data_IF_455179271425
#
_entry.id   IF_455179271425
#
_cell.length_a   1.000
_cell.length_b   1.000
_cell.length_c   1.000
_cell.angle_alpha   90.00
_cell.angle_beta   90.00
_cell.angle_gamma   90.00
#
_symmetry.space_group_name_H-M   'P 1'
#
loop_
_entity.id
_entity.type
_entity.pdbx_description
1 polymer ?
#
# COMPACT_ATOMS: atom_id res chain seq x y z
N UNK A 1 -8.34 -4.41 -4.52
CA UNK A 1 -8.33 -3.60 -3.30
C UNK A 1 -6.61 -3.24 -3.72
N UNK A 2 -6.14 -2.04 -3.09
CA UNK A 2 -4.90 -1.87 -3.28
C UNK A 2 -3.79 -2.58 -2.48
N UNK A 3 -4.39 -3.24 -1.57
CA UNK A 3 -3.67 -4.26 -0.61
C UNK A 3 -3.61 -5.37 -1.11
N UNK A 4 -4.37 -5.78 -2.41
CA UNK A 4 -4.00 -7.07 -2.36
C UNK A 4 -3.23 -7.44 -3.40
N UNK A 5 -2.20 -6.22 -3.99
CA UNK A 5 -1.44 -6.68 -4.91
C UNK A 5 0.08 -6.76 -4.17
N UNK A 6 1.20 -7.59 -4.71
CA UNK A 6 2.83 -6.88 -4.04
C UNK A 6 2.94 -6.24 -4.20
N UNK A 7 2.67 -4.96 -4.65
CA UNK A 7 3.56 -3.85 -4.69
C UNK A 7 2.45 -3.00 -5.90
N UNK A 8 3.17 -1.42 -4.53
CA UNK A 8 1.75 -0.73 -4.82
C UNK A 8 2.51 1.02 -4.77
N UNK A 9 2.09 1.46 -5.88
CA UNK A 9 3.12 3.19 -5.92
C UNK A 9 1.95 3.94 -6.09
N UNK A 10 2.11 5.32 -5.58
CA UNK A 10 0.79 6.41 -5.62
C UNK A 10 1.51 7.72 -6.17
N UNK A 11 0.64 8.56 -6.64
CA UNK A 11 0.80 9.49 -7.60
C UNK A 11 1.23 10.91 -6.22
N UNK A 12 2.11 11.54 -5.87
CA UNK A 12 2.25 12.55 -4.94
C UNK A 12 1.14 13.16 -4.55
N UNK A 13 -0.18 13.76 -4.92
CA UNK A 13 -1.31 14.48 -4.90
C UNK A 13 -2.54 13.03 -4.96
N UNK A 14 -1.79 11.86 -4.79
CA UNK A 14 -2.93 11.11 -4.33
C UNK A 14 -3.40 11.28 -3.02
N UNK A 15 -4.52 11.14 -2.50
CA UNK A 15 -5.41 10.58 -1.04
C UNK A 15 -5.80 9.54 -0.70
N UNK A 16 -5.46 9.33 0.45
CA UNK A 16 -5.92 7.77 1.27
C UNK A 16 -7.15 8.29 2.86
N UNK A 17 -7.36 7.87 2.70
CA UNK A 17 -8.36 7.57 4.27
C UNK A 17 -8.72 6.68 4.64
N UNK A 18 -8.51 6.24 5.36
CA UNK A 18 -9.60 5.30 6.43
C UNK A 18 -10.91 6.11 7.42
N UNK A 19 -11.37 6.47 6.24
CA UNK A 19 -12.68 7.70 6.96
C UNK A 19 -13.91 7.23 7.35
N UNK A 20 -14.09 5.66 7.44
CA UNK A 20 -15.70 4.78 7.96
C UNK A 20 -15.66 5.61 9.39
N UNK A 21 -14.65 5.80 10.82
CA UNK A 21 -14.77 6.78 11.85
C UNK A 21 -15.54 7.96 11.58
N UNK A 22 -15.13 8.48 10.81
CA UNK A 22 -16.63 10.01 10.68
C UNK A 22 -18.54 9.56 9.95
N UNK A 23 -18.32 8.14 9.55
CA UNK A 23 -19.57 7.61 9.56
C UNK A 23 -20.18 7.07 10.60
N UNK A 24 -19.45 7.00 11.95
CA UNK A 24 -19.54 5.84 13.08
C UNK A 24 -19.35 4.82 12.73
N UNK A 25 -18.70 4.20 11.71
CA UNK A 25 -17.92 2.34 11.66
C UNK A 25 -16.54 2.29 11.22
N UNK A 26 -16.42 0.56 11.92
CA UNK A 26 -15.60 0.53 11.79
C UNK A 26 -14.43 0.66 10.42
N UNK A 27 -13.46 0.42 10.26
CA UNK A 27 -13.30 -0.36 9.31
C UNK A 27 -13.40 -1.23 8.55
N UNK A 28 -14.25 -1.90 7.79
CA UNK A 28 -14.63 -2.79 7.43
C UNK A 28 -13.71 -3.62 5.89
N UNK A 29 -14.11 -4.81 5.07
CA UNK A 29 -13.53 -5.15 4.31
C UNK A 29 -12.20 -5.90 4.46
N UNK A 30 -11.47 -6.15 5.56
CA UNK A 30 -10.59 -6.44 5.98
C UNK A 30 -9.50 -4.85 5.83
N UNK A 31 -10.08 -3.78 5.47
CA UNK A 31 -8.87 -2.32 5.97
C UNK A 31 -8.03 -2.64 7.27
N UNK A 32 -9.43 -2.50 8.65
CA UNK A 32 -8.17 -2.71 9.68
C UNK A 32 -6.78 -4.28 9.54
N UNK A 33 -6.89 -4.69 9.07
CA UNK A 33 -5.73 -6.10 8.56
C UNK A 33 -4.93 -5.61 7.74
N UNK A 34 -5.10 -5.13 7.01
CA UNK A 34 -4.38 -4.38 6.28
C UNK A 34 -3.68 -3.22 6.56
N UNK A 35 -4.19 -1.97 7.00
CA UNK A 35 -3.10 -0.93 7.51
C UNK A 35 -2.04 -1.51 8.59
N UNK A 36 -2.45 -2.43 9.62
CA UNK A 36 -2.30 -3.11 10.73
C UNK A 36 -0.45 -3.89 10.14
N UNK A 37 -1.18 -4.59 8.99
CA UNK A 37 0.24 -5.34 8.45
C UNK A 37 1.05 -4.55 7.17
N UNK A 38 0.56 -3.28 7.04
CA UNK A 38 1.51 -2.43 6.16
C UNK A 38 2.02 -1.23 6.81
N UNK A 39 1.67 -0.59 8.22
CA UNK A 39 2.22 0.28 8.99
C UNK A 39 2.80 0.44 10.05
N UNK A 40 3.10 1.20 10.67
CA UNK A 40 3.17 1.09 12.01
C UNK A 40 2.20 0.76 12.55
N UNK A 41 2.05 0.09 14.00
CA UNK A 41 0.72 0.48 14.87
C UNK A 41 0.44 1.95 15.38
N UNK A 42 1.26 2.87 15.24
CA UNK A 42 0.91 4.42 15.47
C UNK A 42 0.58 4.93 14.15
N UNK A 43 1.16 4.67 13.31
CA UNK A 43 0.25 5.34 12.04
C UNK A 43 -0.98 4.94 11.49
N UNK A 44 -1.29 3.17 11.81
CA UNK A 44 -2.31 2.40 11.68
C UNK A 44 -3.83 3.34 12.02
N UNK A 45 -3.11 3.44 13.87
CA UNK A 45 -4.17 3.89 14.73
C UNK A 45 -4.58 5.20 14.51
N UNK A 46 -3.42 6.30 14.52
CA UNK A 46 -3.85 7.46 14.16
C UNK A 46 -4.40 7.90 12.53
N UNK A 47 -4.15 7.12 11.95
CA UNK A 47 -5.05 6.81 10.15
C UNK A 47 -6.43 6.53 10.44
N UNK A 48 -6.77 5.62 11.61
CA UNK A 48 -8.02 4.54 11.31
C UNK A 48 -8.77 5.51 12.56
N UNK A 49 -8.19 6.00 13.76
CA UNK A 49 -8.44 7.02 14.72
C UNK A 49 -9.36 8.63 14.56
N UNK A 50 -8.14 9.35 13.13
CA UNK A 50 -8.65 10.36 12.92
C UNK A 50 -9.36 10.82 11.90
N UNK A 51 -9.48 9.72 11.00
CA UNK A 51 -9.92 9.89 9.46
C UNK A 51 -9.31 10.34 8.43
N UNK A 52 -8.47 11.24 9.12
CA UNK A 52 -7.73 12.15 8.06
C UNK A 52 -7.36 11.38 6.50
N UNK A 53 -7.24 12.49 6.00
CA UNK A 53 -6.39 12.21 4.37
C UNK A 53 -5.03 12.66 4.50
N UNK A 54 -4.65 11.33 3.97
CA UNK A 54 -2.91 11.78 3.79
C UNK A 54 -2.25 11.67 2.37
N UNK A 55 -1.74 12.33 1.92
CA UNK A 55 -1.07 12.35 0.17
C UNK A 55 -0.06 10.83 0.12
N UNK A 56 -0.15 11.30 -1.30
CA UNK A 56 0.85 10.16 -1.40
C UNK A 56 2.34 10.00 -0.84
N UNK A 57 2.92 11.00 -0.73
CA UNK A 57 4.30 11.03 0.02
C UNK A 57 4.03 10.92 1.12
N UNK A 58 3.19 10.82 2.20
CA UNK A 58 2.96 10.40 3.58
C UNK A 58 2.61 8.87 3.34
N UNK A 59 1.85 8.51 2.50
CA UNK A 59 1.48 7.27 2.48
C UNK A 59 2.82 6.41 2.19
N UNK A 60 3.66 6.93 1.15
CA UNK A 60 4.95 5.82 0.62
C UNK A 60 5.82 6.17 2.25
N UNK A 61 6.10 7.34 3.15
CA UNK A 61 6.51 7.19 4.49
C UNK A 61 6.77 6.41 5.17
N UNK A 62 4.86 6.57 5.46
CA UNK A 62 4.01 5.12 6.20
C UNK A 62 4.39 4.06 6.01
N UNK A 63 4.79 3.66 4.54
CA UNK A 63 5.16 2.39 3.96
C UNK A 63 3.47 1.69 3.70
N UNK A 64 2.37 2.34 3.26
CA UNK A 64 1.01 2.29 2.75
C UNK A 64 1.80 1.75 1.44
N UNK A 65 2.17 2.10 0.86
CA UNK A 65 2.62 2.07 -0.78
C UNK A 65 4.30 1.96 -1.20
N UNK A 66 4.98 1.65 -2.14
CA UNK A 66 6.09 1.58 -1.42
C UNK A 66 7.15 2.92 -2.23
N UNK A 67 6.33 3.85 -2.98
CA UNK A 67 6.98 4.67 -3.80
C UNK A 67 5.86 5.65 -4.10
N UNK A 68 6.02 6.95 -3.91
CA UNK A 68 5.01 8.33 -4.42
C UNK A 68 6.47 8.97 -5.59
N UNK A 69 5.74 9.24 -6.51
CA UNK A 69 6.20 10.10 -7.77
C UNK A 69 5.10 11.38 -8.00
N UNK A 70 5.66 12.40 -8.70
CA UNK A 70 4.80 13.37 -9.22
C UNK A 70 4.01 12.17 -10.53
N UNK A 71 2.62 12.72 -10.31
CA UNK A 71 1.68 12.10 -11.68
C UNK A 71 2.58 11.73 -12.87
N UNK A 72 2.54 12.81 -13.53
CA UNK A 72 3.40 12.37 -14.57
C UNK A 72 4.59 11.44 -14.85
N UNK A 73 5.74 10.93 -13.67
CA UNK A 73 6.32 10.03 -13.92
C UNK A 73 6.14 8.89 -13.40
N UNK A 74 4.86 8.89 -12.72
CA UNK A 74 4.56 7.15 -11.65
C UNK A 74 3.69 6.43 -13.07
N UNK A 75 3.78 6.51 -13.97
CA UNK A 75 3.56 5.06 -15.13
C UNK A 75 4.54 4.76 -15.87
N UNK A 76 5.76 5.77 -15.72
CA UNK A 76 6.73 5.05 -16.12
C UNK A 76 7.83 4.92 -15.55
N UNK A 77 7.72 4.89 -14.30
CA UNK A 77 8.37 3.90 -13.45
C UNK A 77 7.63 3.18 -12.62
N UNK A 78 6.16 2.69 -12.39
CA UNK A 78 5.72 1.44 -12.50
C UNK A 78 5.59 0.56 -13.55
N UNK A 79 6.02 1.35 -15.17
CA UNK A 79 6.35 -0.02 -16.11
C UNK A 79 7.93 0.04 -16.29
N UNK A 80 8.72 0.18 -15.54
CA UNK A 80 10.18 -0.22 -15.76
C UNK A 80 10.14 -1.11 -14.57
N UNK A 81 9.70 -1.09 -13.48
CA UNK A 81 9.41 -1.73 -11.97
C UNK A 81 8.47 -3.40 -13.01
N UNK A 82 7.69 -3.12 -14.03
CA UNK A 82 6.92 -4.67 -14.36
C UNK A 82 8.32 -5.09 -15.32
N UNK A 83 8.55 -4.48 -16.23
CA UNK A 83 9.72 -4.72 -16.78
C UNK A 83 10.62 -5.68 -16.07
N UNK A 84 11.52 -5.27 -14.89
CA UNK A 84 12.33 -5.85 -14.14
C UNK A 84 12.12 -7.19 -13.53
N UNK A 85 10.41 -7.05 -13.14
CA UNK A 85 9.89 -8.32 -12.65
C UNK A 85 9.74 -9.11 -14.25
N UNK A 86 9.39 -9.07 -14.77
CA UNK A 86 9.32 -9.83 -16.25
C UNK A 86 10.44 -10.40 -16.33
N UNK A 87 11.91 -9.79 -16.32
CA UNK A 87 13.14 -10.30 -16.24
C UNK A 87 13.55 -11.35 -15.50
N UNK A 88 12.11 -12.16 -14.43
CA UNK A 88 13.23 -12.58 -13.28
C UNK A 88 12.17 -14.11 -13.96
N UNK A 89 12.91 -15.18 -13.63
CA UNK A 89 12.16 -16.84 -13.60
C UNK A 89 10.48 -16.12 -13.07
N UNK A 90 9.40 -17.04 -13.50
CA UNK A 90 8.21 -16.36 -13.13
C UNK A 90 8.15 -17.37 -11.95
N UNK A 91 8.38 -18.90 -11.81
CA UNK A 91 8.23 -20.03 -10.98
C UNK A 91 8.66 -19.36 -9.35
N UNK A 92 10.03 -18.81 -9.74
CA UNK A 92 11.25 -18.40 -8.52
C UNK A 92 10.28 -17.14 -8.24
N UNK A 93 9.62 -16.38 -8.78
CA UNK A 93 8.88 -15.16 -8.61
C UNK A 93 7.92 -14.97 -7.96
N UNK A 94 7.02 -16.11 -8.25
CA UNK A 94 5.54 -16.59 -7.32
C UNK A 94 6.29 -17.07 -6.01
N UNK A 95 6.68 -18.29 -6.29
CA UNK A 95 7.45 -18.95 -4.79
C UNK A 95 7.65 -17.96 -4.15
N UNK A 96 8.85 -16.60 -4.20
CA UNK A 96 9.36 -15.43 -3.41
C UNK A 96 7.96 -15.53 -2.89
N UNK A 97 7.26 -14.42 -3.28
CA UNK A 97 6.22 -13.93 -2.98
C UNK A 97 5.16 -14.67 -1.73
N UNK A 98 4.94 -15.65 -2.33
CA UNK A 98 3.93 -16.98 -1.12
C UNK A 98 4.93 -17.29 -0.11
N UNK A 99 6.22 -17.16 -0.20
CA UNK A 99 6.97 -17.34 1.02
C UNK A 99 6.90 -16.46 1.84
N UNK A 100 7.20 -15.69 1.67
CA UNK A 100 7.07 -13.69 2.44
C UNK A 100 5.48 -13.97 2.57
N UNK A 101 4.81 -14.43 2.27
CA UNK A 101 3.31 -13.38 2.87
C UNK A 101 2.64 -15.18 3.79
N UNK A 102 3.28 -16.26 3.76
CA UNK A 102 3.22 -17.47 4.44
C UNK A 102 3.55 -17.26 5.70
N UNK A 103 4.89 -16.39 5.80
CA UNK A 103 6.15 -16.87 6.88
C UNK A 103 5.59 -15.73 8.14
N UNK A 104 4.72 -14.49 7.42
CA UNK A 104 4.33 -13.25 8.33
C UNK A 104 3.27 -13.86 9.49
N UNK A 105 3.64 -13.30 10.37
CA UNK A 105 2.64 -13.82 11.67
C UNK A 105 2.05 -12.62 12.02
#
# INVERSE_FOLDING_TARGET
PLFACDLAFAADEAHFALSEINWGILPGGGATKVVVELLSMRDAMYHALTGELIDGKKAAAWKLVNESLPAADLKARVSAVAKMLLNKNPVALKATKDAIRRVAE
#
